data_IF_021786349581
#
_entry.id   IF_021786349581
#
_cell.length_a   1.000
_cell.length_b   1.000
_cell.length_c   1.000
_cell.angle_alpha   90.00
_cell.angle_beta   90.00
_cell.angle_gamma   90.00
#
_symmetry.space_group_name_H-M   'P 1'
#
loop_
_entity.id
_entity.type
_entity.pdbx_description
1 polymer ?
#
# COMPACT_ATOMS: atom_id res chain seq x y z
N UNK A 1 -1.37 6.05 72.32
CA UNK A 1 -1.45 7.30 71.52
C UNK A 1 -1.57 6.62 70.02
N UNK A 2 -2.93 6.90 69.57
CA UNK A 2 -3.57 7.69 69.17
C UNK A 2 -5.48 7.53 69.35
N UNK A 3 -5.55 8.79 70.31
CA UNK A 3 -7.03 8.69 69.88
C UNK A 3 -7.74 9.84 69.53
N UNK A 4 -8.46 10.02 68.45
CA UNK A 4 -8.50 11.54 68.14
C UNK A 4 -8.14 11.44 67.19
N UNK A 5 -8.41 11.21 65.94
CA UNK A 5 -8.51 10.90 64.39
C UNK A 5 -9.68 11.80 64.03
N UNK A 6 -10.05 12.97 63.74
CA UNK A 6 -11.35 13.43 63.47
C UNK A 6 -12.17 12.42 61.76
N UNK A 7 -13.18 12.53 61.81
CA UNK A 7 -13.58 11.38 60.82
C UNK A 7 -13.98 11.98 59.77
N UNK A 8 -13.55 13.83 59.83
CA UNK A 8 -13.57 14.04 58.75
C UNK A 8 -12.37 13.91 57.89
N UNK A 9 -10.97 13.84 58.40
CA UNK A 9 -9.58 13.19 58.17
C UNK A 9 -9.98 11.88 57.75
N UNK A 10 -10.70 10.60 58.37
CA UNK A 10 -10.73 9.31 57.74
C UNK A 10 -11.32 9.39 56.53
N UNK A 11 -12.54 10.38 56.31
CA UNK A 11 -13.41 10.28 55.34
C UNK A 11 -12.49 10.85 54.14
N UNK A 12 -11.53 11.82 53.92
CA UNK A 12 -10.17 12.22 53.35
C UNK A 12 -9.43 11.17 52.68
N UNK A 13 -8.90 10.64 53.57
CA UNK A 13 -7.95 9.36 53.25
C UNK A 13 -8.37 8.19 51.91
N UNK A 14 -9.84 8.11 52.94
CA UNK A 14 -10.42 7.08 52.00
C UNK A 14 -10.84 7.79 50.25
N UNK A 15 -11.56 8.96 50.61
CA UNK A 15 -12.11 9.59 49.23
C UNK A 15 -10.25 9.76 48.18
N UNK A 16 -9.25 10.16 48.40
CA UNK A 16 -7.95 10.29 48.15
C UNK A 16 -7.44 8.83 47.72
N UNK A 17 -7.68 7.68 48.73
CA UNK A 17 -7.69 6.55 48.43
C UNK A 17 -8.34 5.75 46.87
N UNK A 18 -9.45 6.25 47.23
CA UNK A 18 -10.98 6.10 45.92
C UNK A 18 -10.10 6.58 44.92
N UNK A 19 -9.97 7.96 44.49
CA UNK A 19 -9.18 8.41 43.99
C UNK A 19 -7.98 8.48 43.24
N UNK A 20 -7.26 7.55 43.24
CA UNK A 20 -5.86 7.00 43.67
C UNK A 20 -6.00 5.49 42.67
N UNK A 21 -7.04 4.59 43.38
CA UNK A 21 -7.33 3.36 42.68
C UNK A 21 -8.63 3.74 41.15
N UNK A 22 -9.01 4.25 41.40
CA UNK A 22 -9.70 5.06 39.91
C UNK A 22 -8.88 5.46 39.43
N UNK A 23 -7.54 6.67 39.51
CA UNK A 23 -6.60 6.76 38.54
C UNK A 23 -5.48 5.49 37.76
N UNK A 24 -5.61 5.19 38.97
CA UNK A 24 -4.72 3.61 38.46
C UNK A 24 -5.08 2.45 37.46
N UNK A 25 -6.67 2.44 37.58
CA UNK A 25 -7.40 1.82 36.48
C UNK A 25 -8.02 2.27 35.33
N UNK A 26 -7.40 4.39 35.19
CA UNK A 26 -8.09 4.68 34.01
C UNK A 26 -6.47 4.63 32.76
N UNK A 27 -5.22 4.62 34.18
CA UNK A 27 -4.19 4.54 33.08
C UNK A 27 -3.28 4.14 32.13
N UNK A 28 -4.15 2.87 32.07
CA UNK A 28 -3.40 2.34 30.79
C UNK A 28 -3.99 2.61 29.64
N UNK A 29 -4.89 3.27 28.95
CA UNK A 29 -5.04 2.83 27.53
C UNK A 29 -4.28 3.59 26.61
N UNK A 30 -4.12 4.76 27.05
CA UNK A 30 -2.93 5.78 26.04
C UNK A 30 -2.63 5.20 24.80
N UNK A 31 -1.83 4.07 25.26
CA UNK A 31 -0.66 3.23 23.95
C UNK A 31 -1.47 2.28 23.20
N UNK A 32 -2.68 1.96 23.30
CA UNK A 32 -3.56 1.06 22.31
C UNK A 32 -4.21 2.22 21.21
N UNK A 33 -4.58 3.22 21.43
CA UNK A 33 -4.99 3.46 19.74
C UNK A 33 -4.07 4.18 19.34
N UNK A 34 -2.80 4.43 19.07
CA UNK A 34 -1.88 4.51 18.29
C UNK A 34 -1.98 3.51 17.50
N UNK A 35 -2.20 2.21 17.93
CA UNK A 35 -1.99 1.52 16.48
C UNK A 35 -3.63 1.16 16.04
N UNK A 36 -4.78 1.56 16.09
CA UNK A 36 -5.93 1.95 15.58
C UNK A 36 -6.46 3.08 14.14
N UNK A 37 -7.21 2.49 13.72
CA UNK A 37 -8.19 3.49 12.64
C UNK A 37 -9.03 4.35 13.25
N UNK A 38 -8.30 5.91 13.66
CA UNK A 38 -9.78 6.09 14.53
C UNK A 38 -10.68 6.93 13.07
N UNK A 39 -11.67 6.60 13.64
CA UNK A 39 -13.16 7.82 12.79
C UNK A 39 -12.87 9.03 12.71
N UNK A 40 -12.76 9.80 11.93
CA UNK A 40 -12.42 11.09 11.51
C UNK A 40 -13.48 11.78 10.65
N UNK A 41 -14.16 12.50 10.55
CA UNK A 41 -14.65 13.66 10.16
C UNK A 41 -14.13 14.51 8.60
N UNK A 42 -14.76 14.46 7.72
CA UNK A 42 -13.78 15.24 6.30
C UNK A 42 -14.63 16.14 5.75
N UNK A 43 -14.13 17.13 5.00
CA UNK A 43 -14.26 18.55 4.17
C UNK A 43 -15.01 17.89 3.24
N UNK A 44 -16.02 18.26 2.65
CA UNK A 44 -17.28 18.31 1.70
C UNK A 44 -16.97 18.78 0.43
N UNK A 45 -15.76 18.61 -0.59
CA UNK A 45 -15.67 19.15 -1.85
C UNK A 45 -17.12 18.95 -2.81
N UNK A 46 -17.26 20.07 -3.02
CA UNK A 46 -17.96 20.13 -4.40
C UNK A 46 -17.70 20.97 -5.80
N UNK A 47 -18.16 20.33 -6.91
CA UNK A 47 -17.68 20.73 -8.02
C UNK A 47 -18.80 22.29 -8.52
N UNK A 48 -18.09 22.95 -8.77
CA UNK A 48 -18.81 24.19 -9.31
C UNK A 48 -18.92 24.63 -10.33
N UNK A 49 -18.25 24.23 -11.04
CA UNK A 49 -17.98 24.70 -13.00
C UNK A 49 -16.96 23.66 -13.49
N UNK A 50 -17.37 23.30 -14.61
CA UNK A 50 -16.35 22.70 -15.89
C UNK A 50 -16.33 23.16 -16.64
N UNK A 51 -15.16 23.39 -17.73
CA UNK A 51 -15.08 23.93 -18.31
C UNK A 51 -13.94 23.62 -19.59
N UNK A 52 -14.12 23.34 -20.68
CA UNK A 52 -13.24 22.28 -21.92
C UNK A 52 -12.08 23.42 -21.94
N UNK A 53 -10.76 22.69 -21.87
CA UNK A 53 -9.51 23.01 -22.00
C UNK A 53 -8.41 22.71 -23.24
N UNK A 54 -7.99 23.51 -23.68
CA UNK A 54 -7.01 23.17 -25.26
C UNK A 54 -6.31 22.02 -25.38
N UNK A 55 -6.78 21.07 -25.59
CA UNK A 55 -6.53 19.65 -26.71
C UNK A 55 -4.89 19.45 -25.96
N UNK A 56 -4.37 18.37 -25.53
CA UNK A 56 -3.14 18.39 -25.16
C UNK A 56 -2.13 18.50 -26.39
N UNK A 57 -1.04 18.72 -26.30
CA UNK A 57 0.06 18.31 -27.64
C UNK A 57 0.80 17.29 -27.46
N UNK A 58 0.75 16.43 -26.30
CA UNK A 58 1.38 15.02 -25.81
C UNK A 58 3.31 15.66 -26.18
N UNK A 59 3.63 16.80 -25.98
CA UNK A 59 4.96 17.73 -25.93
C UNK A 59 5.68 17.62 -24.48
N UNK A 60 5.34 15.84 -24.02
CA UNK A 60 6.14 16.13 -23.25
C UNK A 60 7.52 15.96 -23.28
N UNK A 61 8.65 16.22 -22.73
CA UNK A 61 10.06 16.47 -22.83
C UNK A 61 10.37 14.98 -22.30
N UNK A 62 10.95 14.04 -23.28
CA UNK A 62 11.97 13.03 -22.67
C UNK A 62 13.11 13.77 -21.55
N UNK A 63 13.49 13.03 -20.67
CA UNK A 63 14.35 13.83 -19.56
C UNK A 63 15.51 14.11 -20.16
N UNK A 64 15.87 15.63 -19.86
CA UNK A 64 17.30 15.91 -19.53
C UNK A 64 17.17 15.58 -17.79
N UNK A 65 17.91 15.06 -17.63
CA UNK A 65 18.11 14.61 -15.83
C UNK A 65 17.96 16.39 -15.36
N UNK A 66 17.16 16.62 -15.26
CA UNK A 66 16.38 17.71 -13.99
C UNK A 66 17.50 18.13 -12.82
N UNK A 67 18.66 18.72 -13.13
CA UNK A 67 19.68 18.73 -12.06
C UNK A 67 18.64 19.69 -11.05
N UNK A 68 18.64 18.70 -9.90
CA UNK A 68 17.59 18.72 -8.80
C UNK A 68 17.22 20.22 -8.52
N UNK A 69 15.54 19.78 -9.07
CA UNK A 69 14.31 21.19 -8.80
C UNK A 69 14.23 21.06 -7.15
N UNK A 70 15.68 21.70 -6.34
CA UNK A 70 15.66 21.67 -4.95
C UNK A 70 14.23 21.77 -4.18
N UNK A 71 13.78 20.66 -3.59
CA UNK A 71 12.17 20.70 -3.30
C UNK A 71 12.30 21.57 -1.62
N UNK A 72 11.34 22.86 -1.81
CA UNK A 72 11.49 23.15 -0.12
C UNK A 72 11.10 21.82 0.69
N UNK A 73 11.98 22.11 1.78
CA UNK A 73 12.25 20.95 2.64
C UNK A 73 11.00 21.26 3.67
N UNK A 74 11.19 20.02 4.78
CA UNK A 74 10.10 20.28 6.08
C UNK A 74 10.07 21.72 6.61
N UNK A 75 11.37 22.04 6.60
CA UNK A 75 11.76 23.28 7.35
C UNK A 75 11.12 24.79 6.74
N UNK A 76 10.87 25.28 5.57
CA UNK A 76 9.91 25.76 4.49
C UNK A 76 8.95 25.72 4.13
N UNK A 77 7.97 24.49 4.67
CA UNK A 77 6.95 24.12 4.79
C UNK A 77 6.18 24.21 6.02
N UNK A 78 7.03 23.65 6.64
CA UNK A 78 6.65 24.48 8.45
C UNK A 78 6.47 25.89 8.72
N UNK A 79 7.57 26.85 7.54
CA UNK A 79 7.29 27.82 7.55
C UNK A 79 6.21 28.99 6.55
N UNK A 80 5.73 28.39 6.20
CA UNK A 80 4.37 28.24 5.07
C UNK A 80 3.66 29.01 5.83
N UNK A 81 2.87 30.03 5.65
CA UNK A 81 1.68 30.73 5.93
C UNK A 81 0.31 29.84 5.65
N UNK A 82 -0.42 29.68 6.79
CA UNK A 82 -1.82 28.55 6.54
C UNK A 82 -2.40 29.17 5.01
N UNK A 83 -2.79 28.38 4.64
CA UNK A 83 -3.03 28.64 2.59
C UNK A 83 -5.03 29.19 3.23
N UNK A 84 -4.88 30.61 2.70
CA UNK A 84 -6.40 30.74 2.29
C UNK A 84 -7.53 29.68 1.92
N UNK A 85 -8.58 29.89 2.10
CA UNK A 85 -9.33 29.11 1.42
C UNK A 85 -9.58 29.18 -0.21
N UNK A 86 -9.46 30.56 -0.70
CA UNK A 86 -9.43 30.39 -2.19
C UNK A 86 -8.48 30.17 -2.81
N UNK A 87 -6.97 30.16 -2.37
CA UNK A 87 -6.06 29.39 -2.94
C UNK A 87 -6.41 28.20 -2.66
N UNK A 88 -6.74 27.18 -1.98
CA UNK A 88 -6.55 26.00 -1.08
C UNK A 88 -7.89 25.32 -2.55
N UNK A 89 -8.90 25.92 -2.46
CA UNK A 89 -10.23 25.75 -3.50
C UNK A 89 -9.39 25.90 -4.83
N UNK A 90 -8.54 26.81 -5.55
CA UNK A 90 -7.86 26.69 -6.77
C UNK A 90 -6.74 25.71 -7.15
N UNK A 91 -6.41 25.42 -6.07
CA UNK A 91 -5.20 24.40 -5.84
C UNK A 91 -5.80 22.88 -5.91
N UNK A 92 -7.08 22.42 -5.55
CA UNK A 92 -8.04 21.00 -5.17
C UNK A 92 -8.94 21.22 -6.59
N UNK A 93 -8.79 22.42 -6.91
CA UNK A 93 -9.79 21.91 -8.67
C UNK A 93 -8.84 21.33 -9.33
N UNK A 94 -9.51 20.86 -10.87
CA UNK A 94 -8.74 19.46 -11.26
C UNK A 94 -8.64 19.59 -12.51
N UNK A 95 -7.82 18.90 -13.53
CA UNK A 95 -8.09 18.45 -14.94
C UNK A 95 -8.09 17.39 -14.98
N UNK A 96 -9.66 16.96 -15.89
CA UNK A 96 -9.63 15.51 -16.52
C UNK A 96 -9.86 15.59 -18.07
N UNK A 97 -8.45 14.69 -18.12
CA UNK A 97 -8.67 13.87 -19.72
C UNK A 97 -9.14 12.65 -19.89
N UNK A 98 -10.00 12.77 -20.49
CA UNK A 98 -10.79 11.46 -21.27
C UNK A 98 -9.95 10.50 -22.40
N UNK A 99 -10.62 9.71 -22.55
CA UNK A 99 -10.65 8.28 -23.77
C UNK A 99 -10.30 9.40 -25.30
N UNK A 100 -11.53 9.76 -25.54
CA UNK A 100 -11.22 10.70 -26.99
C UNK A 100 -10.36 11.69 -27.13
N UNK A 101 -9.38 11.97 -25.95
CA UNK A 101 -8.15 13.21 -26.09
C UNK A 101 -8.83 14.27 -25.59
N UNK A 102 -9.80 14.80 -24.85
CA UNK A 102 -10.63 16.18 -24.58
C UNK A 102 -10.00 16.45 -23.35
N UNK A 103 -10.16 17.47 -23.16
CA UNK A 103 -9.85 18.28 -21.35
C UNK A 103 -10.83 18.97 -21.49
N UNK A 104 -10.88 18.82 -19.81
CA UNK A 104 -11.93 19.59 -19.36
C UNK A 104 -11.31 20.01 -17.54
N UNK A 105 -11.46 21.56 -17.08
CA UNK A 105 -10.99 21.61 -15.64
C UNK A 105 -12.01 21.89 -14.99
N UNK A 106 -12.07 21.85 -13.94
CA UNK A 106 -12.94 21.58 -13.02
C UNK A 106 -12.61 22.22 -11.83
N UNK A 107 -13.47 23.13 -11.35
CA UNK A 107 -13.51 24.59 -10.28
C UNK A 107 -14.22 23.71 -9.29
N UNK A 108 -13.60 23.69 -8.17
CA UNK A 108 -14.15 23.59 -6.76
C UNK A 108 -14.15 23.85 -5.74
N UNK A 109 -15.18 24.04 -4.30
CA UNK A 109 -15.01 24.61 -3.41
C UNK A 109 -15.58 23.63 -2.10
N UNK A 110 -14.92 24.25 -1.09
CA UNK A 110 -15.27 23.65 0.18
C UNK A 110 -15.96 23.73 0.87
N UNK A 111 -16.85 23.04 1.12
CA UNK A 111 -17.97 23.41 2.96
C UNK A 111 -17.48 23.07 3.90
N UNK A 112 -17.67 24.13 5.16
CA UNK A 112 -17.90 23.58 6.64
C UNK A 112 -17.39 23.10 7.05
N UNK A 113 -15.80 23.13 7.48
CA UNK A 113 -14.42 22.36 7.91
C UNK A 113 -13.68 23.78 8.40
N UNK A 114 -13.32 23.97 9.32
CA UNK A 114 -12.50 24.34 10.57
C UNK A 114 -11.57 23.43 10.26
N UNK A 115 -10.47 23.58 9.63
CA UNK A 115 -9.27 23.22 10.13
C UNK A 115 -8.48 23.27 11.23
N UNK A 116 -8.89 23.05 12.29
CA UNK A 116 -7.97 22.88 13.46
C UNK A 116 -6.69 22.32 12.99
N UNK A 117 -5.81 23.25 12.65
CA UNK A 117 -4.60 22.69 12.25
C UNK A 117 -3.79 22.10 13.27
N UNK A 118 -3.98 20.70 13.50
CA UNK A 118 -3.55 20.32 14.89
C UNK A 118 -1.70 20.57 15.11
N UNK A 119 -1.73 21.69 16.04
CA UNK A 119 -0.19 22.57 15.94
C UNK A 119 0.71 21.14 16.32
N UNK A 120 1.47 20.84 15.05
CA UNK A 120 2.51 20.08 14.97
C UNK A 120 3.69 20.65 15.62
N UNK A 121 3.50 20.19 16.83
CA UNK A 121 5.00 20.36 17.84
C UNK A 121 6.04 19.42 17.30
N UNK A 122 6.97 19.97 16.72
CA UNK A 122 8.35 19.74 16.39
C UNK A 122 8.88 17.88 17.37
N UNK A 123 8.21 17.17 16.85
CA UNK A 123 8.83 16.28 17.69
C UNK A 123 10.20 15.60 17.08
N UNK A 124 11.46 15.94 18.03
CA UNK A 124 12.51 15.78 17.61
C UNK A 124 12.83 14.43 17.90
N UNK A 125 12.22 13.63 16.62
CA UNK A 125 12.15 11.61 16.53
C UNK A 125 13.84 11.56 16.89
N UNK A 126 14.58 11.23 17.93
CA UNK A 126 15.51 10.58 18.19
C UNK A 126 16.10 9.91 16.97
N UNK A 127 16.75 10.34 16.03
CA UNK A 127 17.94 10.13 14.89
C UNK A 127 17.99 8.49 15.36
N UNK A 128 17.29 7.30 14.75
CA UNK A 128 18.33 6.19 14.79
C UNK A 128 18.91 6.05 13.58
N UNK A 129 20.47 6.35 13.91
CA UNK A 129 21.45 5.38 12.84
C UNK A 129 21.07 4.39 12.15
N UNK A 130 20.34 5.11 10.91
CA UNK A 130 20.20 3.89 9.83
C UNK A 130 21.32 3.43 8.90
N UNK A 131 22.03 2.16 8.99
CA UNK A 131 23.67 2.24 8.75
C UNK A 131 22.56 1.55 7.04
N UNK A 132 23.29 2.05 6.14
CA UNK A 132 22.41 1.58 5.19
C UNK A 132 23.09 0.12 5.14
N UNK A 133 22.15 -0.63 5.05
CA UNK A 133 22.44 -2.60 4.78
C UNK A 133 21.90 -2.19 3.47
N UNK A 134 22.29 -3.98 3.96
CA UNK A 134 21.80 -4.76 2.17
C UNK A 134 20.52 -4.95 1.66
N UNK A 135 20.34 -4.93 0.65
CA UNK A 135 19.80 -5.03 -0.54
C UNK A 135 17.81 -5.07 0.38
N UNK A 136 17.12 -3.89 0.75
CA UNK A 136 15.82 -3.95 1.57
C UNK A 136 14.62 -4.52 0.24
N UNK A 137 14.44 -4.67 -0.51
CA UNK A 137 14.18 -4.99 -1.70
C UNK A 137 13.23 -6.73 -1.90
N UNK A 138 12.00 -6.68 -1.21
CA UNK A 138 11.79 -8.19 -1.63
C UNK A 138 11.00 -8.78 -2.96
N UNK A 139 11.79 -9.29 -3.83
CA UNK A 139 11.42 -9.51 -4.84
C UNK A 139 9.94 -10.82 -4.87
N UNK A 140 9.19 -10.46 -5.26
CA UNK A 140 8.03 -11.21 -4.53
C UNK A 140 7.79 -12.11 -6.07
N UNK A 141 8.43 -13.58 -6.16
CA UNK A 141 9.32 -14.22 -7.19
C UNK A 141 8.31 -15.69 -7.09
N UNK A 142 7.30 -15.97 -6.05
CA UNK A 142 6.69 -17.46 -5.88
C UNK A 142 4.99 -16.78 -6.59
N UNK A 143 4.83 -17.46 -7.23
CA UNK A 143 3.51 -17.17 -7.91
C UNK A 143 1.99 -17.20 -7.21
N UNK A 144 1.99 -17.72 -5.92
CA UNK A 144 1.02 -17.75 -4.86
C UNK A 144 1.11 -16.33 -4.54
N UNK A 145 2.20 -15.54 -4.45
CA UNK A 145 2.06 -14.60 -3.64
C UNK A 145 1.83 -13.14 -4.69
N UNK A 146 1.96 -13.48 -5.91
CA UNK A 146 1.97 -12.35 -6.98
C UNK A 146 0.61 -12.48 -6.77
N UNK A 147 -0.28 -12.81 -6.68
CA UNK A 147 -1.94 -12.80 -6.79
C UNK A 147 -2.43 -12.53 -5.72
N UNK A 148 -2.06 -12.32 -4.75
CA UNK A 148 -2.40 -12.35 -3.21
C UNK A 148 -2.47 -11.18 -2.66
N UNK A 149 -3.45 -10.59 -1.99
CA UNK A 149 -3.31 -9.34 -1.51
C UNK A 149 -2.33 -9.14 -0.19
N UNK A 150 -1.11 -8.14 -0.19
CA UNK A 150 -1.52 -6.84 -0.83
C UNK A 150 -0.88 -6.67 -1.52
N UNK A 151 -0.18 -7.79 -2.92
CA UNK A 151 0.68 -7.43 -3.28
C UNK A 151 -0.23 -7.77 -5.10
N UNK A 152 -1.08 -8.12 -4.94
CA UNK A 152 -2.22 -8.15 -6.49
C UNK A 152 -2.77 -6.36 -6.26
N UNK A 153 -2.55 -5.91 -5.95
CA UNK A 153 -2.90 -4.67 -5.72
C UNK A 153 -2.16 -3.48 -6.17
N UNK A 154 -1.07 -4.07 -6.56
CA UNK A 154 0.10 -2.95 -7.35
C UNK A 154 0.01 -3.39 -8.50
N UNK A 155 0.06 -2.23 -9.37
CA UNK A 155 -0.26 -2.57 -10.63
C UNK A 155 0.98 -1.15 -11.88
N UNK A 156 1.34 -1.73 -13.13
CA UNK A 156 2.14 -1.18 -13.41
C UNK A 156 1.76 -0.06 -14.34
N UNK A 157 2.40 1.27 -15.01
CA UNK A 157 1.62 2.10 -16.15
C UNK A 157 2.41 1.12 -17.34
N UNK A 158 1.92 2.06 -18.55
CA UNK A 158 2.96 1.74 -19.75
C UNK A 158 4.33 2.68 -19.82
N UNK A 159 4.02 3.36 -19.25
CA UNK A 159 4.87 4.96 -18.87
C UNK A 159 5.74 4.37 -17.91
N UNK A 160 6.14 3.35 -17.62
CA UNK A 160 6.97 2.19 -16.68
C UNK A 160 7.05 2.57 -15.02
N UNK A 161 5.86 3.67 -14.86
CA UNK A 161 5.46 3.69 -13.23
C UNK A 161 4.98 2.73 -12.66
N UNK A 162 4.95 2.52 -11.46
CA UNK A 162 3.63 1.68 -10.81
C UNK A 162 2.58 2.65 -10.23
N UNK A 163 1.45 1.71 -9.56
CA UNK A 163 0.23 2.36 -9.11
C UNK A 163 -0.14 1.63 -7.76
N UNK A 164 -1.54 1.59 -7.33
CA UNK A 164 -2.06 1.00 -6.59
C UNK A 164 -3.80 1.41 -7.38
N UNK A 165 -4.37 0.12 -7.43
CA UNK A 165 -5.72 -0.39 -6.92
C UNK A 165 -6.32 -0.05 -5.78
N UNK A 166 -7.58 0.69 -6.04
CA UNK A 166 -8.14 1.53 -4.89
C UNK A 166 -9.37 1.03 -5.06
N UNK A 167 -9.86 0.60 -6.08
CA UNK A 167 -11.70 0.24 -6.43
C UNK A 167 -11.27 -0.81 -7.70
N UNK A 168 -11.95 -1.77 -8.03
CA UNK A 168 -12.22 -2.44 -9.20
C UNK A 168 -11.76 -1.42 -10.67
N UNK A 169 -12.06 -0.19 -10.56
CA UNK A 169 -11.86 0.49 -11.62
C UNK A 169 -10.94 1.56 -11.70
N UNK A 170 -10.45 1.86 -10.02
CA UNK A 170 -9.61 3.20 -10.02
C UNK A 170 -8.48 2.82 -9.17
N UNK A 171 -7.28 3.40 -10.08
CA UNK A 171 -5.85 3.04 -9.75
C UNK A 171 -5.18 4.74 -9.67
N UNK A 172 -4.67 4.45 -7.95
CA UNK A 172 -4.03 6.21 -7.79
C UNK A 172 -2.69 5.38 -7.80
N UNK A 173 -1.64 7.03 -8.35
CA UNK A 173 -0.70 6.84 -8.79
C UNK A 173 0.42 8.66 -8.63
N UNK A 174 1.33 8.61 -9.34
CA UNK A 174 1.91 9.53 -9.18
C UNK A 174 1.54 10.66 -10.28
N UNK A 175 1.37 11.96 -10.08
CA UNK A 175 0.95 12.47 -11.27
C UNK A 175 2.04 12.79 -12.38
N UNK A 176 3.33 13.02 -11.74
CA UNK A 176 4.87 12.76 -12.82
C UNK A 176 4.73 11.76 -13.74
N UNK A 177 4.09 10.66 -13.25
CA UNK A 177 4.00 9.63 -14.04
C UNK A 177 3.13 9.29 -15.41
N UNK A 178 2.65 10.75 -15.62
CA UNK A 178 1.24 10.91 -17.12
C UNK A 178 1.74 12.43 -17.32
N UNK A 179 2.01 13.40 -16.69
CA UNK A 179 1.95 14.75 -16.62
C UNK A 179 3.21 15.22 -16.01
N UNK A 180 3.81 16.14 -17.35
CA UNK A 180 5.00 16.52 -16.53
C UNK A 180 5.03 18.23 -15.70
N UNK A 181 4.04 18.98 -15.63
CA UNK A 181 3.15 19.80 -14.97
C UNK A 181 2.49 20.87 -15.82
N UNK A 182 2.79 20.70 -17.39
CA UNK A 182 2.20 21.37 -18.23
C UNK A 182 1.30 20.76 -18.99
N UNK A 183 2.26 19.41 -19.88
CA UNK A 183 1.57 19.02 -20.68
C UNK A 183 1.37 17.24 -20.11
N UNK A 184 0.58 16.33 -20.66
CA UNK A 184 0.67 14.62 -20.72
C UNK A 184 1.78 14.23 -21.52
N UNK A 185 2.18 13.13 -20.78
CA UNK A 185 3.23 12.44 -21.58
C UNK A 185 2.87 11.28 -22.57
N UNK A 186 2.10 10.93 -22.26
CA UNK A 186 1.08 9.73 -23.16
C UNK A 186 -0.14 10.39 -23.47
N UNK A 187 -0.52 9.99 -24.62
CA UNK A 187 -2.19 9.81 -25.45
C UNK A 187 -2.90 8.76 -24.48
N UNK A 188 -4.30 9.54 -23.76
CA UNK A 188 -5.11 8.92 -23.62
C UNK A 188 -5.85 7.51 -24.09
N UNK A 189 -5.17 7.04 -25.54
CA UNK A 189 -5.29 6.04 -26.26
C UNK A 189 -4.07 5.16 -26.14
N UNK A 190 -3.08 5.54 -25.64
CA UNK A 190 -1.83 4.87 -25.58
C UNK A 190 -1.71 4.42 -24.16
N UNK A 191 -2.27 4.93 -23.03
CA UNK A 191 -2.01 4.73 -21.59
C UNK A 191 -2.56 3.77 -21.29
N UNK A 192 -2.06 2.52 -20.54
CA UNK A 192 -2.94 1.71 -20.24
C UNK A 192 -2.03 0.96 -18.76
N UNK A 193 -3.02 0.46 -17.90
CA UNK A 193 -2.69 0.02 -16.58
C UNK A 193 -2.33 -1.57 -16.94
N UNK A 194 -1.56 -2.24 -16.31
CA UNK A 194 -1.24 -4.01 -16.12
C UNK A 194 -1.40 -4.09 -14.80
N UNK A 195 -2.21 -5.12 -14.49
CA UNK A 195 -2.25 -6.22 -13.67
C UNK A 195 -1.73 -7.62 -13.68
N UNK A 196 -1.30 -7.75 -12.84
CA UNK A 196 0.06 -9.35 -13.07
C UNK A 196 -1.04 -10.59 -12.89
N UNK A 197 -0.86 -10.89 -13.68
CA UNK A 197 -1.74 -12.31 -13.91
C UNK A 197 -1.01 -13.84 -13.93
N UNK A 198 -1.01 -14.91 -13.32
CA UNK A 198 -0.60 -16.01 -13.33
C UNK A 198 -1.29 -16.54 -14.86
N UNK A 199 -0.48 -17.01 -15.85
CA UNK A 199 -0.74 -17.93 -17.18
C UNK A 199 -0.41 -19.35 -16.65
N UNK A 200 -1.64 -19.87 -16.77
CA UNK A 200 -1.76 -20.99 -16.67
C UNK A 200 -1.35 -22.11 -17.83
N UNK A 201 -0.39 -22.55 -18.06
CA UNK A 201 -0.22 -22.92 -19.60
C UNK A 201 -1.23 -24.21 -19.53
N UNK A 202 -2.36 -24.25 -20.47
CA UNK A 202 -3.20 -24.94 -20.82
C UNK A 202 -1.98 -26.38 -21.42
N UNK A 203 -1.44 -26.90 -20.76
CA UNK A 203 -1.26 -28.36 -21.98
C UNK A 203 -1.42 -28.42 -23.03
N UNK A 204 -0.82 -28.40 -24.33
CA UNK A 204 -0.97 -29.63 -25.82
C UNK A 204 -1.77 -30.60 -25.02
N UNK A 205 -3.01 -31.07 -24.49
CA UNK A 205 -3.09 -32.51 -24.65
C UNK A 205 -3.47 -32.64 -25.78
N UNK A 206 -2.67 -33.02 -26.76
CA UNK A 206 -3.65 -33.26 -28.21
C UNK A 206 -5.10 -33.99 -28.23
N UNK A 207 -5.85 -33.20 -29.27
CA UNK A 207 -6.63 -33.91 -29.83
C UNK A 207 -6.67 -35.47 -30.18
N UNK A 208 -6.48 -36.04 -29.08
CA UNK A 208 -6.80 -37.42 -29.77
C UNK A 208 -8.23 -37.81 -30.11
N UNK A 209 -8.35 -37.78 -31.22
CA UNK A 209 -9.48 -38.27 -32.11
C UNK A 209 -9.79 -39.80 -31.35
N UNK A 210 -11.12 -40.03 -31.21
CA UNK A 210 -11.32 -40.82 -30.43
C UNK A 210 -12.99 -41.08 -30.21
N UNK A 211 -13.66 -42.37 -30.79
CA UNK A 211 -14.88 -43.05 -30.40
C UNK A 211 -16.06 -42.35 -30.59
N UNK A 212 -16.59 -41.64 -31.78
CA UNK A 212 -18.34 -41.76 -31.83
C UNK A 212 -18.85 -42.92 -30.69
N UNK A 213 -19.48 -42.92 -29.86
CA UNK A 213 -20.96 -43.38 -28.96
C UNK A 213 -21.63 -42.30 -28.54
N UNK A 214 -22.72 -43.16 -28.86
CA UNK A 214 -23.95 -42.35 -28.45
C UNK A 214 -24.79 -42.42 -27.28
N UNK A 215 -24.87 -41.58 -26.30
CA UNK A 215 -25.92 -41.89 -25.09
C UNK A 215 -25.35 -40.08 -24.36
N UNK A 216 -26.84 -39.35 -24.24
CA UNK A 216 -28.02 -39.63 -23.86
C UNK A 216 -28.09 -39.39 -22.21
N UNK A 217 -28.26 -38.29 -21.63
CA UNK A 217 -28.36 -37.81 -20.83
C UNK A 217 -27.97 -36.27 -20.28
N UNK A 218 -29.15 -35.63 -20.09
CA UNK A 218 -29.08 -34.04 -19.56
C UNK A 218 -28.59 -34.12 -18.16
N UNK A 219 -27.33 -33.36 -17.69
CA UNK A 219 -27.24 -33.27 -16.68
C UNK A 219 -26.61 -31.41 -16.79
N UNK A 220 -27.85 -30.52 -15.64
CA UNK A 220 -27.40 -29.33 -15.43
C UNK A 220 -26.36 -28.72 -14.81
N UNK A 221 -25.28 -28.81 -14.98
CA UNK A 221 -24.04 -28.06 -14.17
C UNK A 221 -24.24 -26.91 -13.53
N UNK A 222 -24.78 -26.58 -12.46
CA UNK A 222 -25.10 -25.59 -11.52
C UNK A 222 -23.38 -24.95 -11.44
N UNK A 223 -23.15 -24.08 -12.01
CA UNK A 223 -21.94 -23.70 -11.53
C UNK A 223 -22.04 -22.59 -10.53
N UNK A 224 -21.77 -23.49 -9.35
CA UNK A 224 -21.74 -22.91 -7.74
C UNK A 224 -20.79 -21.82 -7.36
N UNK A 225 -21.29 -20.93 -6.96
CA UNK A 225 -20.54 -19.61 -6.41
C UNK A 225 -19.59 -20.26 -5.12
N UNK A 226 -17.89 -20.18 -5.25
CA UNK A 226 -17.44 -19.97 -4.13
C UNK A 226 -17.89 -18.56 -3.26
N UNK A 227 -18.53 -18.54 -2.05
CA UNK A 227 -18.63 -18.05 -0.94
C UNK A 227 -16.71 -17.61 -0.05
N UNK A 228 -16.92 -16.79 0.06
CA UNK A 228 -15.87 -15.54 0.75
C UNK A 228 -15.27 -16.65 1.88
N UNK A 229 -14.19 -17.69 2.15
CA UNK A 229 -13.51 -18.42 3.32
C UNK A 229 -12.99 -16.92 4.02
N UNK A 230 -12.87 -16.94 5.23
CA UNK A 230 -11.99 -15.68 5.90
C UNK A 230 -11.01 -17.04 6.58
N UNK A 231 -9.62 -16.98 6.17
CA UNK A 231 -8.49 -16.93 6.91
C UNK A 231 -7.80 -16.10 7.70
N UNK A 232 -7.22 -16.10 8.93
CA UNK A 232 -6.41 -15.86 10.26
C UNK A 232 -5.54 -16.35 9.79
N UNK A 233 -4.75 -15.22 9.30
CA UNK A 233 -2.77 -15.41 9.16
C UNK A 233 -2.20 -14.87 10.48
N UNK A 234 -2.24 -15.53 11.66
CA UNK A 234 -1.45 -15.08 12.86
C UNK A 234 -0.04 -15.96 12.50
N UNK A 235 0.78 -15.15 12.20
CA UNK A 235 2.35 -15.60 12.24
C UNK A 235 3.17 -15.16 14.05
N UNK A 236 3.30 -15.57 14.87
CA UNK A 236 3.81 -15.62 15.74
C UNK A 236 5.05 -17.47 16.27
N UNK A 237 5.83 -17.11 17.00
CA UNK A 237 7.03 -17.68 17.01
C UNK A 237 6.89 -18.74 18.16
N UNK A 238 7.75 -19.86 18.07
CA UNK A 238 8.87 -20.66 19.35
C UNK A 238 8.16 -21.11 20.59
N UNK A 239 8.10 -21.81 20.75
CA UNK A 239 8.46 -22.85 22.18
C UNK A 239 8.60 -24.34 22.12
N UNK A 240 9.76 -24.55 22.21
CA UNK A 240 10.66 -25.66 22.14
C UNK A 240 10.33 -27.17 23.09
N UNK A 241 10.64 -27.68 21.95
CA UNK A 241 9.65 -28.73 22.64
C UNK A 241 11.19 -30.04 23.32
N UNK A 242 10.70 -29.65 24.90
CA UNK A 242 11.41 -30.92 25.34
C UNK A 242 10.91 -32.16 25.40
N UNK A 243 11.62 -33.02 25.34
CA UNK A 243 11.40 -34.95 24.81
C UNK A 243 11.10 -35.55 26.05
N UNK A 244 10.47 -37.00 26.19
CA UNK A 244 10.67 -37.93 27.12
C UNK A 244 9.61 -38.63 26.70
N UNK A 245 10.03 -40.31 26.06
CA UNK A 245 9.48 -41.65 25.69
C UNK A 245 10.14 -42.59 26.48
N UNK A 246 9.56 -43.19 27.79
CA UNK A 246 10.42 -44.37 28.04
C UNK A 246 9.71 -45.25 27.32
N UNK A 247 9.63 -46.66 26.98
CA UNK A 247 10.61 -47.82 27.50
C UNK A 247 9.27 -48.21 28.64
N UNK A 248 8.94 -49.49 28.47
CA UNK A 248 8.85 -51.12 27.72
C UNK A 248 8.26 -52.07 28.51
N UNK A 249 8.17 -53.19 27.63
CA UNK A 249 9.02 -54.30 28.03
C UNK A 249 7.95 -56.07 27.43
N UNK A 250 8.93 -56.51 27.09
CA UNK A 250 9.20 -58.60 26.91
C UNK A 250 9.68 -58.62 25.45
N UNK A 251 10.59 -59.26 25.28
CA UNK A 251 10.83 -60.53 25.87
C UNK A 251 10.64 -61.54 25.05
N UNK A 252 11.61 -62.58 24.46
CA UNK A 252 13.33 -62.87 24.76
C UNK A 252 14.17 -64.56 24.88
N UNK A 253 15.22 -64.09 24.37
CA UNK A 253 15.69 -65.26 24.31
C UNK A 253 15.65 -66.42 22.46
N UNK A 254 16.35 -66.58 21.67
CA UNK A 254 17.76 -66.93 21.85
C UNK A 254 18.17 -68.60 21.51
N UNK A 255 18.82 -68.99 20.43
CA UNK A 255 20.34 -68.52 19.66
C UNK A 255 21.05 -69.48 19.04
N UNK A 256 22.11 -69.26 18.51
CA UNK A 256 22.84 -70.25 18.09
C UNK A 256 22.95 -70.09 16.13
N UNK A 257 23.97 -70.56 15.28
CA UNK A 257 24.42 -70.41 13.70
C UNK A 257 23.90 -71.42 12.82
N UNK A 258 23.53 -71.30 11.91
CA UNK A 258 24.01 -72.17 10.51
C UNK A 258 23.99 -71.45 8.80
N UNK A 259 24.71 -72.27 8.16
CA UNK A 259 25.27 -71.67 6.70
C UNK A 259 24.03 -72.38 6.11
N UNK A 260 23.80 -71.13 4.66
CA UNK A 260 23.43 -71.87 3.61
C UNK A 260 22.75 -71.01 2.73
N UNK A 261 22.79 -70.71 1.06
CA UNK A 261 22.42 -69.79 0.06
C UNK A 261 21.56 -70.23 -0.71
N UNK A 262 20.35 -69.18 -0.95
CA UNK A 262 20.21 -69.00 -2.61
C UNK A 262 18.32 -68.35 -2.21
N UNK A 263 18.20 -67.49 -2.58
CA UNK A 263 16.90 -66.53 -3.28
C UNK A 263 15.79 -67.06 -3.04
N UNK A 264 14.77 -66.81 -2.08
CA UNK A 264 14.13 -64.89 -2.97
C UNK A 264 13.52 -64.20 -2.25
N UNK A 265 13.04 -62.76 -2.37
CA UNK A 265 12.24 -62.37 -2.36
C UNK A 265 11.65 -61.48 -0.81
N UNK A 266 11.99 -60.79 -0.64
CA UNK A 266 11.42 -59.08 -0.23
C UNK A 266 11.82 -57.80 0.12
N UNK A 267 11.91 -57.23 -0.82
CA UNK A 267 12.73 -55.27 -0.55
C UNK A 267 12.33 -55.16 0.56
N UNK A 268 13.02 -54.66 1.60
CA UNK A 268 12.81 -53.65 2.87
C UNK A 268 12.80 -52.41 2.08
N UNK A 269 11.99 -51.28 1.76
CA UNK A 269 11.71 -50.21 1.92
C UNK A 269 12.78 -49.18 2.76
N UNK A 270 13.70 -48.90 1.75
CA UNK A 270 14.96 -47.60 2.55
C UNK A 270 13.74 -46.96 2.48
N UNK A 271 13.79 -46.10 4.14
CA UNK A 271 13.29 -44.81 4.15
C UNK A 271 14.21 -44.00 3.75
N UNK A 272 14.58 -43.82 2.80
CA UNK A 272 15.45 -42.73 2.30
C UNK A 272 14.36 -40.67 2.83
N UNK A 273 15.10 -40.48 3.56
CA UNK A 273 14.42 -39.04 3.67
C UNK A 273 14.66 -37.93 2.66
N UNK A 274 13.43 -38.17 2.08
CA UNK A 274 13.29 -37.35 0.82
C UNK A 274 13.07 -35.50 1.17
N UNK A 275 14.24 -35.06 1.18
CA UNK A 275 14.81 -33.82 0.93
C UNK A 275 13.97 -32.68 0.17
N UNK A 276 12.70 -32.51 0.75
CA UNK A 276 11.61 -31.97 0.28
C UNK A 276 11.79 -30.90 -0.67
N UNK A 277 12.44 -31.10 -1.91
CA UNK A 277 12.43 -30.14 -3.33
C UNK A 277 11.43 -29.43 -3.60
N UNK A 278 11.01 -28.74 -3.13
CA UNK A 278 9.78 -27.63 -3.48
C UNK A 278 9.82 -27.76 -4.87
N UNK A 279 9.67 -28.65 -5.90
CA UNK A 279 9.47 -28.08 -7.15
C UNK A 279 8.84 -27.08 -7.22
N UNK A 280 9.94 -26.06 -7.89
CA UNK A 280 8.64 -24.89 -8.79
C UNK A 280 8.43 -25.60 -9.51
N UNK A 281 7.22 -24.86 -9.24
CA UNK A 281 6.03 -25.16 -10.89
C UNK A 281 6.33 -24.35 -12.04
N UNK A 282 6.61 -25.72 -12.61
CA UNK A 282 7.21 -25.09 -14.05
C UNK A 282 6.41 -24.39 -14.39
N UNK A 283 4.89 -24.44 -14.25
CA UNK A 283 3.95 -24.20 -15.25
C UNK A 283 3.67 -22.58 -15.27
N UNK A 284 3.39 -22.21 -14.22
CA UNK A 284 2.77 -20.55 -14.03
C UNK A 284 3.31 -19.77 -14.14
N UNK A 285 3.61 -18.74 -15.02
CA UNK A 285 4.12 -17.77 -15.98
C UNK A 285 3.60 -16.25 -15.23
N UNK A 286 4.10 -15.30 -14.13
CA UNK A 286 3.43 -13.96 -14.15
C UNK A 286 3.49 -13.25 -16.06
N UNK A 287 2.20 -12.59 -15.81
CA UNK A 287 2.33 -11.55 -16.94
C UNK A 287 1.20 -10.63 -17.19
N UNK A 288 1.55 -9.82 -17.23
CA UNK A 288 0.63 -8.32 -17.18
C UNK A 288 -0.57 -8.21 -18.23
N UNK A 289 -1.85 -8.49 -17.98
CA UNK A 289 -3.26 -8.18 -17.99
C UNK A 289 -3.28 -6.70 -18.54
N UNK A 290 -3.14 -6.11 -19.61
CA UNK A 290 -3.28 -4.30 -19.54
C UNK A 290 -4.72 -4.26 -19.99
N UNK A 291 -5.04 -2.89 -19.04
CA UNK A 291 -6.42 -2.45 -19.46
C UNK A 291 -6.38 -0.90 -19.43
N UNK A 292 -7.13 -0.55 -20.60
CA UNK A 292 -6.75 1.23 -20.98
C UNK A 292 -7.20 1.78 -20.11
N UNK A 293 -7.03 2.93 -20.22
CA UNK A 293 -7.38 4.27 -19.06
C UNK A 293 -8.60 4.81 -19.70
N UNK A 294 -10.02 4.91 -19.14
CA UNK A 294 -11.21 5.47 -19.46
C UNK A 294 -11.13 7.44 -19.49
N UNK A 295 -10.41 7.88 -18.39
CA UNK A 295 -10.15 8.77 -18.10
C UNK A 295 -9.29 9.18 -16.70
N UNK A 296 -8.50 10.25 -17.07
CA UNK A 296 -7.25 10.97 -16.01
C UNK A 296 -7.70 11.89 -14.97
N UNK A 297 -7.54 11.79 -13.98
CA UNK A 297 -7.54 13.15 -12.95
C UNK A 297 -6.50 13.62 -12.03
N UNK A 298 -6.20 14.85 -12.52
CA UNK A 298 -4.62 15.82 -12.09
C UNK A 298 -5.04 16.49 -11.07
N UNK A 299 -4.82 16.57 -10.01
CA UNK A 299 -4.89 18.12 -9.01
C UNK A 299 -4.31 19.20 -9.98
N UNK A 300 -4.93 20.39 -9.99
CA UNK A 300 -4.38 21.47 -10.57
C UNK A 300 -3.01 22.27 -9.82
N UNK A 301 -2.85 22.12 -8.55
CA UNK A 301 -1.82 21.92 -7.79
C UNK A 301 -0.60 21.62 -8.23
N UNK A 302 -0.76 20.31 -9.19
CA UNK A 302 0.62 19.67 -9.79
C UNK A 302 0.82 20.47 -11.35
N UNK A 303 -0.24 21.09 -11.49
CA UNK A 303 -0.04 22.08 -13.03
C UNK A 303 0.35 23.35 -12.34
N UNK A 304 0.08 24.33 -11.62
CA UNK A 304 0.28 25.94 -11.21
C UNK A 304 1.67 26.14 -11.02
N UNK A 305 2.31 25.08 -10.80
CA UNK A 305 3.52 25.50 -10.04
C UNK A 305 4.75 25.51 -11.03
N UNK A 306 4.66 26.27 -12.31
CA UNK A 306 5.56 26.68 -13.09
C UNK A 306 5.19 28.77 -13.36
N UNK A 307 3.93 28.94 -12.47
CA UNK A 307 4.05 30.30 -12.79
C UNK A 307 3.47 31.01 -11.18
N UNK A 308 4.42 30.66 -10.06
CA UNK A 308 4.99 31.42 -9.18
C UNK A 308 5.71 30.79 -8.29
N UNK A 309 6.72 30.97 -7.81
CA UNK A 309 7.84 30.73 -6.59
C UNK A 309 7.37 29.72 -5.54
N UNK A 310 6.92 28.99 -5.63
CA UNK A 310 5.71 28.55 -4.75
C UNK A 310 5.83 26.65 -5.09
N UNK A 311 7.02 25.99 -4.55
CA UNK A 311 6.88 24.50 -4.67
C UNK A 311 6.42 24.03 -4.43
N UNK A 312 5.00 24.32 -4.40
CA UNK A 312 3.64 23.12 -3.80
C UNK A 312 3.45 22.21 -4.82
N UNK A 313 3.79 22.04 -6.09
CA UNK A 313 3.64 20.88 -6.86
C UNK A 313 3.85 19.59 -6.45
N UNK A 314 4.90 19.51 -5.70
CA UNK A 314 5.25 17.89 -5.28
C UNK A 314 4.52 17.57 -4.20
N UNK A 315 3.82 18.88 -3.01
CA UNK A 315 2.61 18.47 -2.36
C UNK A 315 1.79 17.56 -3.05
N UNK A 316 1.28 17.97 -4.52
CA UNK A 316 -0.01 17.70 -5.18
C UNK A 316 0.26 16.50 -6.26
N UNK A 317 1.57 15.79 -5.98
CA UNK A 317 1.88 14.75 -6.81
C UNK A 317 1.50 13.57 -6.99
N UNK A 318 -0.03 13.44 -6.96
CA UNK A 318 -1.24 12.04 -7.68
C UNK A 318 -2.09 12.65 -8.57
N UNK A 319 -2.12 11.35 -9.06
CA UNK A 319 -3.38 11.10 -9.98
C UNK A 319 -3.76 9.93 -10.04
N UNK A 320 -5.56 10.29 -10.26
CA UNK A 320 -6.45 8.86 -10.01
C UNK A 320 -6.79 8.47 -11.98
N UNK A 321 -6.31 7.07 -12.06
CA UNK A 321 -6.56 6.49 -13.68
C UNK A 321 -8.18 5.66 -13.54
N UNK A 322 -9.17 6.04 -13.98
CA UNK A 322 -10.34 5.42 -14.46
C UNK A 322 -10.33 4.43 -15.29
N UNK A 323 -10.17 2.87 -15.14
CA UNK A 323 -9.65 1.90 -15.81
C UNK A 323 -11.09 1.65 -17.00
N UNK A 324 -11.51 1.59 -18.05
CA UNK A 324 -12.11 1.57 -19.11
C UNK A 324 -12.80 0.00 -18.80
N UNK A 325 -12.27 -1.00 -18.18
CA UNK A 325 -12.89 -2.51 -17.66
C UNK A 325 -12.49 -2.38 -15.89
N UNK A 326 -13.38 -3.02 -15.15
CA UNK A 326 -13.38 -3.48 -14.37
C UNK A 326 -11.96 -4.47 -14.14
N UNK A 327 -11.20 -4.97 -12.93
CA UNK A 327 -10.10 -5.83 -13.04
C UNK A 327 -10.63 -6.81 -11.77
N UNK A 328 -10.76 -7.50 -11.56
CA UNK A 328 -10.55 -8.80 -10.77
C UNK A 328 -9.96 -9.10 -9.35
N UNK A 329 -8.68 -8.52 -9.97
CA UNK A 329 -7.60 -8.59 -8.38
C UNK A 329 -8.61 -7.07 -7.39
N UNK A 330 -8.00 -8.00 -6.30
CA UNK A 330 -8.39 -7.18 -4.98
C UNK A 330 -7.38 -5.81 -4.95
N UNK A 331 -8.35 -4.76 -4.25
CA UNK A 331 -7.78 -3.91 -4.34
C UNK A 331 -7.37 -3.57 -3.31
N UNK A 332 -6.76 -2.24 -2.59
CA UNK A 332 -6.89 -1.69 -1.37
C UNK A 332 -7.32 -0.60 -0.81
N UNK A 333 -7.88 -0.35 0.35
CA UNK A 333 -8.95 0.70 0.65
C UNK A 333 -8.14 1.78 0.98
N UNK A 334 -8.64 3.22 0.49
CA UNK A 334 -8.05 4.71 0.77
C UNK A 334 -7.75 4.88 2.37
N UNK A 335 -6.99 5.59 2.65
CA UNK A 335 -6.71 5.99 3.98
C UNK A 335 -6.44 7.79 4.37
N UNK A 336 -6.67 8.12 5.42
CA UNK A 336 -5.90 8.97 5.54
C UNK A 336 -4.52 9.19 6.02
N UNK A 337 -3.52 10.18 6.22
CA UNK A 337 -1.96 9.53 6.86
C UNK A 337 -2.67 10.02 8.20
N UNK A 338 -2.33 9.08 9.06
CA UNK A 338 -2.18 9.59 10.85
C UNK A 338 -1.60 10.49 11.11
N UNK A 339 -2.05 11.74 11.76
CA UNK A 339 -1.82 13.07 12.47
C UNK A 339 -0.65 12.88 13.50
N UNK A 340 -1.46 11.83 14.24
CA UNK A 340 -0.98 11.43 16.20
C UNK A 340 0.22 10.64 16.17
N UNK A 341 0.48 10.45 15.44
CA UNK A 341 2.42 9.44 15.66
C UNK A 341 3.01 9.44 14.39
N UNK A 342 4.43 9.57 14.48
CA UNK A 342 5.39 9.54 13.73
C UNK A 342 4.90 8.02 12.84
N UNK A 343 5.14 7.66 11.58
CA UNK A 343 4.95 6.91 11.00
C UNK A 343 5.89 5.20 11.02
N UNK A 344 6.14 4.60 12.12
CA UNK A 344 7.16 4.07 12.23
C UNK A 344 7.47 2.59 10.98
N UNK A 345 6.73 2.58 10.51
CA UNK A 345 6.44 1.85 9.16
C UNK A 345 6.08 1.85 8.62
N UNK A 346 6.13 2.13 7.39
CA UNK A 346 5.64 1.90 6.04
C UNK A 346 5.90 1.43 5.16
N UNK A 347 4.84 0.58 4.23
CA UNK A 347 5.23 -0.37 3.04
C UNK A 347 4.67 -0.15 2.02
N UNK A 348 5.14 -0.71 1.00
CA UNK A 348 4.64 -0.21 -0.34
C UNK A 348 5.00 -1.53 -1.23
N UNK A 349 4.38 -1.70 -2.50
CA UNK A 349 4.89 -2.90 -3.55
C UNK A 349 4.57 -1.93 -5.16
N UNK A 350 5.21 -2.52 -6.01
CA UNK A 350 5.67 -2.32 -6.97
C UNK A 350 6.81 -2.35 -8.05
N UNK A 351 6.69 -1.94 -9.16
CA UNK A 351 7.96 -2.42 -10.38
C UNK A 351 9.17 -1.70 -10.17
N UNK A 352 9.69 -2.00 -9.88
CA UNK A 352 11.42 -1.22 -9.71
C UNK A 352 11.69 -0.96 -11.86
N UNK A 353 12.40 -0.24 -12.22
CA UNK A 353 13.11 -0.11 -13.78
C UNK A 353 14.44 -0.80 -13.47
N UNK A 354 14.59 -2.10 -12.76
CA UNK A 354 15.71 -2.60 -12.62
C UNK A 354 16.37 -3.89 -14.05
N UNK A 355 17.27 -3.37 -14.45
CA UNK A 355 17.84 -4.10 -15.64
C UNK A 355 18.62 -5.16 -14.77
N UNK A 356 19.06 -5.05 -14.05
CA UNK A 356 20.54 -6.03 -13.02
C UNK A 356 19.63 -7.37 -12.47
N UNK A 357 18.08 -7.61 -12.86
CA UNK A 357 17.72 -8.74 -12.88
C UNK A 357 17.98 -9.80 -13.97
N UNK A 358 18.83 -10.12 -13.57
CA UNK A 358 19.56 -11.33 -15.11
C UNK A 358 18.87 -11.92 -15.93
N UNK A 359 17.42 -12.66 -15.80
CA UNK A 359 16.87 -12.96 -16.43
C UNK A 359 16.09 -12.36 -17.87
N UNK A 360 16.05 -11.41 -17.85
CA UNK A 360 15.20 -10.73 -18.74
C UNK A 360 13.79 -10.03 -18.54
N UNK A 361 13.39 -10.83 -17.51
CA UNK A 361 11.52 -11.33 -16.89
C UNK A 361 12.21 -10.17 -15.66
N UNK A 362 13.09 -9.19 -15.35
CA UNK A 362 12.80 -8.60 -14.21
C UNK A 362 11.74 -7.54 -14.52
N UNK A 363 11.25 -6.84 -15.02
CA UNK A 363 10.15 -6.49 -15.46
C UNK A 363 8.93 -6.76 -15.06
N UNK A 364 8.67 -7.93 -15.14
CA UNK A 364 7.74 -8.58 -14.56
C UNK A 364 7.63 -8.74 -13.12
N UNK A 365 8.13 -8.87 -12.27
CA UNK A 365 8.08 -9.19 -10.42
C UNK A 365 7.66 -7.81 -9.93
N UNK A 366 7.08 -8.25 -9.25
CA UNK A 366 6.27 -7.23 -8.02
C UNK A 366 7.57 -6.88 -6.49
N UNK A 367 8.02 -6.33 -6.31
CA UNK A 367 9.11 -5.73 -5.41
C UNK A 367 8.01 -5.35 -4.14
N UNK A 368 8.33 -5.92 -3.16
CA UNK A 368 7.54 -5.27 -1.50
C UNK A 368 9.01 -4.59 -0.92
N UNK A 369 8.75 -3.39 -0.13
CA UNK A 369 9.09 -3.12 0.77
C UNK A 369 8.58 -2.46 1.68
N UNK A 370 9.36 -2.28 3.29
CA UNK A 370 9.25 -1.45 3.84
C UNK A 370 10.25 -0.62 4.57
N UNK A 371 10.30 0.88 5.30
CA UNK A 371 10.58 1.19 5.96
C UNK A 371 10.32 2.02 6.99
N UNK A 372 10.68 2.71 7.67
CA UNK A 372 10.51 3.77 8.61
C UNK A 372 10.66 5.69 8.33
N UNK A 373 9.31 6.05 8.59
CA UNK A 373 9.95 7.46 7.79
C UNK A 373 11.01 8.78 8.70
N UNK A 374 11.38 9.41 8.46
CA UNK A 374 12.75 9.52 8.74
C UNK A 374 12.26 11.23 9.25
N UNK A 375 11.07 11.68 8.29
CA UNK A 375 10.62 12.82 8.45
C UNK A 375 9.26 13.04 8.46
N UNK A 376 8.46 14.00 8.62
CA UNK A 376 7.13 14.30 7.88
C UNK A 376 6.79 15.99 7.76
N UNK A 377 6.15 16.31 6.88
CA UNK A 377 5.27 17.49 6.45
C UNK A 377 3.79 17.10 6.62
N UNK A 378 3.20 18.17 6.74
CA UNK A 378 2.05 18.48 5.82
C UNK A 378 1.28 17.39 5.17
N UNK A 379 2.26 17.58 3.85
CA UNK A 379 1.74 17.04 2.85
C UNK A 379 2.65 15.82 2.37
N UNK A 380 3.98 15.61 2.66
CA UNK A 380 4.75 14.39 2.29
C UNK A 380 5.49 14.11 3.20
N UNK A 381 5.83 12.79 3.31
CA UNK A 381 6.40 12.23 3.84
C UNK A 381 8.26 11.67 3.57
N UNK A 382 9.24 11.53 4.29
CA UNK A 382 10.51 11.35 3.66
C UNK A 382 11.29 10.25 4.65
N UNK A 383 11.68 9.65 3.53
CA UNK A 383 11.87 8.04 3.84
C UNK A 383 13.27 7.35 3.34
N UNK A 384 13.73 6.14 3.90
CA UNK A 384 14.95 5.80 3.13
C UNK A 384 14.62 4.53 2.51
N UNK A 385 13.65 4.35 1.87
CA UNK A 385 13.18 2.76 1.40
C UNK A 385 14.15 2.41 0.01
N UNK A 386 14.90 1.37 0.21
CA UNK A 386 15.49 1.07 -1.28
C UNK A 386 14.32 1.02 -2.15
N UNK A 387 14.47 1.65 -3.52
CA UNK A 387 13.63 1.56 -4.81
C UNK A 387 14.34 2.52 -6.21
N UNK A 388 14.17 2.06 -6.58
CA UNK A 388 14.37 2.57 -8.09
C UNK A 388 13.05 3.45 -8.87
N UNK A 389 13.42 4.24 -10.02
CA UNK A 389 12.65 5.14 -10.53
C UNK A 389 11.14 4.72 -11.03
N UNK A 390 11.03 3.30 -11.36
CA UNK A 390 9.69 2.31 -11.79
C UNK A 390 8.92 2.28 -10.85
N UNK A 391 8.99 2.13 -9.52
CA UNK A 391 8.20 2.43 -8.50
C UNK A 391 7.87 4.32 -8.33
N UNK A 392 8.05 5.00 -8.95
CA UNK A 392 7.01 6.13 -8.36
C UNK A 392 5.52 5.73 -8.89
N UNK A 393 4.76 6.24 -8.14
CA UNK A 393 3.71 5.92 -8.27
C UNK A 393 2.88 4.82 -6.88
N UNK A 394 4.10 4.31 -7.25
CA UNK A 394 3.35 3.20 -5.77
C UNK A 394 2.47 3.22 -4.66
N UNK A 395 1.53 2.88 -4.64
CA UNK A 395 0.85 2.89 -3.15
C UNK A 395 1.52 2.79 -1.85
N UNK A 396 1.72 3.59 -1.11
CA UNK A 396 2.20 3.80 0.43
C UNK A 396 1.26 3.35 1.28
N UNK A 397 1.25 2.68 1.73
CA UNK A 397 -0.02 1.96 3.08
C UNK A 397 0.47 1.58 4.21
N UNK A 398 -0.40 1.58 5.52
CA UNK A 398 0.27 1.39 6.72
C UNK A 398 -1.02 -0.21 6.93
N UNK A 399 -0.82 -0.88 8.26
CA UNK A 399 -1.35 -1.48 8.90
C UNK A 399 -1.88 -1.38 10.02
N UNK A 400 -3.30 -0.84 10.47
CA UNK A 400 -3.62 -0.59 11.79
C UNK A 400 -4.77 -1.22 12.36
N UNK A 401 -5.03 -1.94 13.23
CA UNK A 401 -6.45 -2.00 13.65
C UNK A 401 -8.00 -1.52 13.31
N UNK A 402 -8.68 -2.10 13.11
CA UNK A 402 -10.36 -1.38 13.18
C UNK A 402 -10.49 -1.04 14.45
N UNK A 403 -11.40 0.08 14.89
CA UNK A 403 -11.88 0.20 15.95
C UNK A 403 -12.92 -0.69 16.52
N UNK A 404 -13.78 -1.11 15.81
CA UNK A 404 -15.41 -1.65 15.81
C UNK A 404 -15.49 -2.96 17.15
N UNK A 405 -14.32 -3.45 17.16
CA UNK A 405 -14.06 -5.07 17.92
C UNK A 405 -13.07 -4.92 18.90
N UNK A 406 -13.30 -5.62 20.11
CA UNK A 406 -12.11 -6.00 21.54
C UNK A 406 -10.75 -6.77 20.47
N UNK A 407 -11.17 -7.93 19.08
CA UNK A 407 -10.33 -8.40 18.25
C UNK A 407 -10.31 -7.58 16.86
N UNK A 408 -10.61 -6.20 16.95
CA UNK A 408 -10.64 -5.43 15.95
C UNK A 408 -9.48 -6.18 14.68
N UNK A 409 -9.99 -6.76 13.21
CA UNK A 409 -9.31 -7.12 11.98
C UNK A 409 -8.38 -5.83 11.80
N UNK A 410 -6.88 -6.50 11.20
CA UNK A 410 -6.04 -5.53 10.39
C UNK A 410 -6.65 -5.24 9.54
N UNK A 411 -6.80 -3.82 9.05
CA UNK A 411 -7.05 -3.31 8.10
C UNK A 411 -5.36 -2.30 6.97
N UNK A 412 -5.15 -2.92 5.46
CA UNK A 412 -4.26 -2.06 5.27
C UNK A 412 -5.35 -1.28 4.48
N UNK A 413 -4.91 0.29 4.42
CA UNK A 413 -5.44 1.35 3.86
C UNK A 413 -4.07 2.21 3.18
N UNK A 414 -4.30 2.61 1.53
CA UNK A 414 -3.64 3.38 1.49
C UNK A 414 -3.49 4.93 2.04
N UNK A 415 -2.23 4.82 2.41
CA UNK A 415 -2.09 6.58 3.21
C UNK A 415 -0.93 7.91 2.36
N UNK A 416 -0.60 7.06 1.18
CA UNK A 416 0.41 8.28 0.51
C UNK A 416 0.41 7.15 -1.22
N UNK A 417 1.21 8.40 -1.68
CA UNK A 417 1.65 7.88 -2.74
C UNK A 417 3.53 7.91 -3.22
N UNK A 418 4.47 6.63 -3.72
CA UNK A 418 5.63 7.20 -3.85
C UNK A 418 6.28 7.99 -4.87
N UNK A 419 6.70 9.23 -4.26
CA UNK A 419 7.21 9.99 -5.40
C UNK A 419 8.29 10.33 -6.05
N UNK A 420 9.36 9.30 -5.73
CA UNK A 420 10.67 9.34 -6.32
C UNK A 420 11.54 9.59 -5.43
N UNK A 421 12.70 9.84 -5.60
CA UNK A 421 13.98 10.47 -5.21
C UNK A 421 14.47 11.45 -5.34
N UNK A 422 14.39 12.39 -4.09
CA UNK A 422 14.71 14.03 -4.18
C UNK A 422 15.55 14.48 -3.38
N UNK A 423 16.70 15.58 -3.84
CA UNK A 423 17.40 16.54 -2.69
C UNK A 423 16.58 17.45 -2.13
N UNK A 424 16.90 17.67 -1.11
CA UNK A 424 16.04 18.30 -0.05
C UNK A 424 16.92 19.34 1.01
N UNK A 425 16.31 20.26 0.79
CA UNK A 425 17.13 21.51 1.90
C UNK A 425 17.22 21.22 3.47
N UNK A 426 18.31 21.06 4.33
CA UNK A 426 17.54 20.70 5.72
C UNK A 426 18.68 21.94 6.56
N UNK A 427 18.22 21.90 7.99
CA UNK A 427 18.66 22.59 9.10
C UNK A 427 20.17 22.76 9.09
N UNK A 428 20.52 23.91 8.73
CA UNK A 428 22.35 24.01 7.97
C UNK A 428 22.60 24.49 6.86
N UNK A 429 21.71 24.52 5.87
CA UNK A 429 21.85 24.92 4.81
C UNK A 429 22.37 23.35 4.10
N UNK A 430 22.65 22.29 4.38
CA UNK A 430 22.76 20.94 4.06
C UNK A 430 21.58 20.77 2.77
N UNK A 431 22.06 20.05 1.72
CA UNK A 431 21.16 19.50 0.88
C UNK A 431 21.43 17.71 2.14
N UNK A 432 20.50 17.23 1.31
CA UNK A 432 19.85 15.85 1.52
C UNK A 432 19.25 14.94 1.24
N UNK A 433 19.61 13.75 0.75
CA UNK A 433 18.66 12.63 0.13
C UNK A 433 17.59 11.95 0.62
N UNK A 434 16.73 12.24 0.09
CA UNK A 434 15.27 11.52 0.70
C UNK A 434 14.65 10.50 -0.54
N UNK A 435 13.90 9.65 -0.19
CA UNK A 435 13.26 9.03 -0.87
C UNK A 435 11.83 9.88 -0.18
N UNK A 436 10.93 10.25 -1.44
CA UNK A 436 9.29 11.30 -0.88
C UNK A 436 8.27 10.69 -0.93
N UNK A 437 6.97 10.52 -0.29
CA UNK A 437 5.61 9.87 -0.84
C UNK A 437 5.12 11.53 -0.58
N UNK A 438 3.71 11.46 -1.70
CA UNK A 438 3.03 12.46 -0.56
C UNK A 438 2.15 11.60 0.25
N UNK A 439 1.47 12.41 0.95
CA UNK A 439 0.72 12.23 2.51
C UNK A 439 -1.04 12.80 1.40
N UNK A 440 -1.67 11.36 1.62
CA UNK A 440 -2.90 11.63 2.00
C UNK A 440 -3.71 11.83 2.97
N UNK A 441 -3.77 13.64 2.88
CA UNK A 441 -4.32 14.50 3.50
C UNK A 441 -6.13 14.72 3.81
N UNK A 442 -6.97 14.71 4.78
CA UNK A 442 -8.10 14.69 4.91
C UNK A 442 -8.74 15.59 3.38
N UNK A 443 -8.52 16.97 3.05
CA UNK A 443 -8.51 17.16 1.89
C UNK A 443 -8.46 16.38 0.36
N UNK A 444 -7.11 15.69 0.40
CA UNK A 444 -6.87 14.71 -0.79
C UNK A 444 -7.59 13.15 -1.07
N UNK A 445 -7.56 13.36 0.48
CA UNK A 445 -9.35 11.73 0.72
C UNK A 445 -10.06 12.20 0.11
N UNK A 446 -10.87 12.99 0.59
CA UNK A 446 -12.08 13.81 0.19
C UNK A 446 -12.16 14.26 -1.32
N UNK A 447 -11.86 14.48 -2.37
CA UNK A 447 -11.04 14.93 -3.63
C UNK A 447 -10.79 13.60 -4.19
N UNK A 448 -10.17 12.65 -3.58
CA UNK A 448 -9.85 11.40 -4.20
C UNK A 448 -11.43 10.49 -4.19
N UNK A 449 -11.82 10.21 -3.03
CA UNK A 449 -13.11 9.85 -2.99
C UNK A 449 -14.50 10.62 -3.79
N UNK A 450 -14.25 11.64 -4.14
CA UNK A 450 -15.42 12.20 -5.05
C UNK A 450 -14.54 11.96 -6.46
N UNK A 451 -13.50 11.61 -6.81
CA UNK A 451 -13.43 11.08 -8.40
C UNK A 451 -13.73 9.70 -8.44
N UNK A 452 -13.77 9.45 -7.24
CA UNK A 452 -14.21 7.64 -7.42
C UNK A 452 -15.62 7.21 -7.31
N UNK A 453 -16.74 8.24 -6.34
CA UNK A 453 -17.84 7.51 -5.74
C UNK A 453 -18.66 8.80 -6.53
N UNK A 454 -18.21 10.06 -7.23
CA UNK A 454 -19.11 11.09 -7.90
C UNK A 454 -20.03 11.91 -6.60
N UNK A 455 -20.66 11.26 -5.72
CA UNK A 455 -21.26 11.94 -4.78
C UNK A 455 -20.25 12.27 -3.30
N UNK A 456 -20.88 13.70 -2.87
CA UNK A 456 -19.14 14.11 -1.87
C UNK A 456 -19.94 13.55 -0.33
N UNK A 457 -21.25 13.36 -0.45
CA UNK A 457 -21.87 12.95 0.84
C UNK A 457 -21.65 11.55 1.47
N UNK A 458 -20.93 10.39 0.62
CA UNK A 458 -20.44 9.48 0.56
C UNK A 458 -18.50 8.89 1.42
N UNK A 459 -17.94 10.48 1.08
CA UNK A 459 -16.83 11.04 1.63
C UNK A 459 -16.98 11.55 2.92
N UNK A 460 -18.26 11.79 3.76
CA UNK A 460 -17.77 12.75 4.82
C UNK A 460 -17.10 12.16 6.29
N UNK A 461 -16.97 10.92 6.03
CA UNK A 461 -16.19 10.09 7.19
C UNK A 461 -15.56 8.59 6.64
N UNK A 462 -14.50 8.40 8.02
CA UNK A 462 -13.23 7.17 7.12
C UNK A 462 -12.45 6.49 8.34
#
# INVERSE_FOLDING_TARGET
MFAGMDLRYVMCVLFCAAALTVSAVLGQNERSDVYRWTRQSLPELLVRHTAPVNTPLFIGKEEKEDKGTTICGIECQSSLPPMDQVKQERILGYETMYENGTRTHTDVSLLGFNMTSGAHTSFHTRRKRQVYGVDGRFVISDSHFITNYPFSAAVRLSTGCSGVLISPKHVLTAARCIHDGKDYLESSRKLKVGVLQLKIKRGRFGRRRGGRRRSGGEEKAEEQLMEGGEEKNSIDGERGRRGGAGRRHRGGRGGKEGVTDRFEGRRRKLRTLSRIRRSTETGKQPVFRWTRVKQTRIPQGWILSMSSNNSVSSDYNYALLELRRPVKQRYMELGVAPAAAPLTRIHFSGFDADKSLLDGHGDEKVIYRFCSVAKESNDLMYQHCDAQPGAMGAGVYIRLRQEEEQKGKWQRRVIGVFAGHQWVDVEGGDEKDFNVAVRITPLKYAQICQWIRGDPSLCKEI
#
